data_IF_530684045660
#
_entry.id   IF_530684045660
#
_cell.length_a   1.000
_cell.length_b   1.000
_cell.length_c   1.000
_cell.angle_alpha   90.00
_cell.angle_beta   90.00
_cell.angle_gamma   90.00
#
_symmetry.space_group_name_H-M   'P 1'
#
loop_
_entity.id
_entity.type
_entity.pdbx_description
1 polymer ?
#
# COMPACT_ATOMS: atom_id res chain seq x y z
N UNK A 1 -15.36 -14.68 -11.72
CA UNK A 1 -14.67 -15.18 -10.57
C UNK A 1 -14.45 -16.02 -9.94
N UNK A 2 -13.40 -16.89 -9.59
CA UNK A 2 -13.02 -18.10 -9.13
C UNK A 2 -13.38 -18.15 -7.44
N UNK A 3 -14.78 -19.11 -7.38
CA UNK A 3 -14.94 -19.21 -5.62
C UNK A 3 -15.57 -18.26 -5.53
N UNK A 4 -16.92 -18.24 -4.84
CA UNK A 4 -17.89 -17.64 -4.21
C UNK A 4 -17.95 -17.12 -3.03
N UNK A 5 -16.52 -16.16 -2.89
CA UNK A 5 -16.75 -14.95 -2.22
C UNK A 5 -17.82 -14.26 -2.32
N UNK A 6 -18.72 -13.85 -1.71
CA UNK A 6 -19.34 -12.29 -1.43
C UNK A 6 -18.30 -11.08 -1.14
N UNK A 7 -18.24 -10.13 -2.29
CA UNK A 7 -17.40 -9.22 -1.82
C UNK A 7 -18.36 -8.22 -1.43
N UNK A 8 -18.68 -7.83 -0.53
CA UNK A 8 -19.50 -7.00 0.39
C UNK A 8 -19.01 -5.47 0.45
N UNK A 9 -18.60 -4.57 -0.37
CA UNK A 9 -18.41 -3.42 -0.27
C UNK A 9 -19.07 -2.23 0.55
N UNK A 10 -18.81 -2.34 2.15
CA UNK A 10 -19.85 -2.01 3.23
C UNK A 10 -19.10 -0.20 2.93
N UNK A 11 -19.95 0.85 2.68
CA UNK A 11 -19.29 1.84 2.44
C UNK A 11 -18.46 2.33 1.52
N UNK A 12 -17.81 1.95 0.03
CA UNK A 12 -17.31 2.10 -0.24
C UNK A 12 -16.56 3.40 -0.48
N UNK A 13 -15.39 3.55 0.15
CA UNK A 13 -14.43 4.87 0.25
C UNK A 13 -13.96 5.01 -1.50
N UNK A 14 -14.67 6.12 -2.06
CA UNK A 14 -14.05 6.66 -3.31
C UNK A 14 -12.57 6.57 -3.50
N UNK A 15 -12.16 5.47 -4.25
CA UNK A 15 -10.56 5.28 -4.27
C UNK A 15 -9.84 5.84 -5.92
N UNK A 16 -8.97 6.91 -5.68
CA UNK A 16 -8.26 7.77 -6.36
C UNK A 16 -7.62 6.94 -6.87
N UNK A 17 -7.16 6.60 -8.50
CA UNK A 17 -6.16 5.87 -8.80
C UNK A 17 -4.90 7.18 -9.01
N UNK A 18 -3.78 6.62 -8.47
CA UNK A 18 -2.69 8.04 -8.76
C UNK A 18 -1.26 6.64 -8.85
N UNK A 19 -0.49 7.52 -9.26
CA UNK A 19 1.33 7.20 -9.10
C UNK A 19 1.73 8.04 -7.49
N UNK A 20 2.66 7.45 -6.80
CA UNK A 20 3.86 8.20 -5.68
C UNK A 20 4.76 7.79 -5.77
N UNK A 21 5.94 8.18 -5.77
CA UNK A 21 7.22 8.29 -6.04
C UNK A 21 7.80 8.74 -4.46
N UNK A 22 9.06 7.91 -3.99
CA UNK A 22 9.20 7.81 -2.61
C UNK A 22 11.01 7.92 -3.03
N UNK A 23 11.63 8.74 -2.27
CA UNK A 23 13.39 8.74 -2.54
C UNK A 23 14.00 8.13 -1.65
N UNK A 24 14.24 7.07 -1.50
CA UNK A 24 15.20 6.43 0.48
C UNK A 24 16.13 7.27 0.09
N UNK A 25 16.40 7.70 1.03
CA UNK A 25 18.01 8.36 1.91
C UNK A 25 18.99 7.32 1.54
N UNK A 26 20.19 7.95 1.61
CA UNK A 26 21.42 7.16 0.78
C UNK A 26 21.99 6.40 2.29
N UNK A 27 21.54 7.02 3.23
CA UNK A 27 22.25 6.11 4.83
C UNK A 27 21.39 4.58 4.58
N UNK A 28 20.44 4.07 3.64
CA UNK A 28 19.86 2.74 3.75
C UNK A 28 20.94 1.67 2.65
N UNK A 29 21.98 2.69 2.47
CA UNK A 29 22.73 1.71 1.13
C UNK A 29 22.78 0.53 1.62
N UNK A 30 23.13 -0.37 1.06
CA UNK A 30 23.27 -2.12 1.72
C UNK A 30 21.90 -2.75 2.16
N UNK A 31 21.24 -1.47 2.65
CA UNK A 31 20.17 -2.71 3.37
C UNK A 31 19.01 -3.15 2.30
N UNK A 32 17.93 -4.38 3.41
CA UNK A 32 16.92 -4.62 2.21
C UNK A 32 15.92 -3.70 2.30
N UNK A 33 15.40 -3.44 1.87
CA UNK A 33 14.10 -1.88 2.14
C UNK A 33 12.36 -3.07 1.54
N UNK A 34 11.97 -2.66 2.60
CA UNK A 34 10.29 -3.59 2.38
C UNK A 34 9.33 -2.25 1.81
N UNK A 35 9.07 -2.42 0.97
CA UNK A 35 8.05 -1.78 0.84
C UNK A 35 6.20 -1.75 0.88
N UNK A 36 5.37 -1.48 2.05
CA UNK A 36 4.29 -2.13 1.70
C UNK A 36 3.36 -0.62 1.49
N UNK A 37 1.72 -0.93 1.09
CA UNK A 37 0.75 -0.47 0.80
C UNK A 37 -0.28 0.41 1.47
N UNK A 38 -0.55 0.64 2.16
CA UNK A 38 -2.14 0.67 3.04
C UNK A 38 -3.11 2.25 2.33
N UNK A 39 -4.00 1.95 2.45
CA UNK A 39 -5.13 3.18 1.80
C UNK A 39 -5.72 3.68 3.69
N UNK A 40 -5.42 5.14 3.61
CA UNK A 40 -6.87 5.79 4.81
C UNK A 40 -7.50 6.82 3.78
N UNK A 41 -8.83 6.68 4.81
CA UNK A 41 -9.73 7.70 4.53
C UNK A 41 -9.42 9.52 4.93
N UNK A 42 -9.79 10.42 4.43
CA UNK A 42 -9.45 11.62 4.75
C UNK A 42 -9.20 11.59 5.70
N UNK A 43 -10.06 11.26 6.99
CA UNK A 43 -9.96 12.09 8.14
C UNK A 43 -9.25 11.00 9.21
N UNK A 44 -8.18 10.09 8.10
CA UNK A 44 -7.18 9.35 9.19
C UNK A 44 -8.15 7.88 10.19
N UNK A 45 -8.91 7.70 10.11
CA UNK A 45 -9.91 7.87 11.31
C UNK A 45 -9.89 6.29 11.13
N UNK A 46 -9.99 5.55 9.64
CA UNK A 46 -9.95 4.15 9.40
C UNK A 46 -8.46 3.95 8.18
N UNK A 47 -8.06 2.94 8.53
CA UNK A 47 -6.41 2.21 7.68
C UNK A 47 -7.09 1.05 7.02
N UNK A 48 -6.51 0.34 5.82
CA UNK A 48 -6.89 -0.78 5.29
C UNK A 48 -5.54 -1.54 5.61
N UNK A 49 -5.57 -2.72 5.75
CA UNK A 49 -4.61 -4.14 5.54
C UNK A 49 -3.68 -3.71 4.54
N UNK A 50 -2.15 -3.48 5.14
CA UNK A 50 -0.75 -3.07 4.14
C UNK A 50 -1.19 -4.29 3.19
N UNK A 51 -0.50 -4.32 1.74
CA UNK A 51 -0.43 -5.43 1.00
C UNK A 51 1.35 -5.06 0.37
N UNK A 52 1.99 -6.10 0.51
CA UNK A 52 3.51 -6.08 -0.08
C UNK A 52 3.30 -5.16 -1.80
N UNK A 53 4.10 -4.64 -1.94
CA UNK A 53 4.70 -4.44 -2.87
C UNK A 53 6.29 -4.77 -3.51
N UNK A 54 6.91 -4.29 -2.91
CA UNK A 54 8.52 -4.58 -3.19
C UNK A 54 9.60 -4.53 -2.01
N UNK A 55 10.00 -5.61 -2.53
CA UNK A 55 11.58 -5.49 -1.51
C UNK A 55 12.49 -5.30 -2.44
N UNK A 56 13.56 -4.49 -1.98
CA UNK A 56 14.78 -4.05 -2.91
C UNK A 56 16.04 -4.14 -1.82
N UNK A 57 17.05 -4.39 -2.68
CA UNK A 57 18.45 -4.03 -1.99
C UNK A 57 19.37 -2.44 -2.75
N UNK A 58 18.96 -1.46 -1.78
CA UNK A 58 20.07 -0.13 -2.10
C UNK A 58 20.76 -0.24 -2.14
N UNK A 59 21.81 0.35 -3.59
CA UNK A 59 22.92 0.05 -3.74
C UNK A 59 23.48 1.34 -3.56
#
# INVERSE_FOLDING_TARGET
PVKKRAVTIVEGNTRTSGSQIMTLPSNFSGDEVQCYIGFQNGNQSVMSNSQFVIGLIVL
#
